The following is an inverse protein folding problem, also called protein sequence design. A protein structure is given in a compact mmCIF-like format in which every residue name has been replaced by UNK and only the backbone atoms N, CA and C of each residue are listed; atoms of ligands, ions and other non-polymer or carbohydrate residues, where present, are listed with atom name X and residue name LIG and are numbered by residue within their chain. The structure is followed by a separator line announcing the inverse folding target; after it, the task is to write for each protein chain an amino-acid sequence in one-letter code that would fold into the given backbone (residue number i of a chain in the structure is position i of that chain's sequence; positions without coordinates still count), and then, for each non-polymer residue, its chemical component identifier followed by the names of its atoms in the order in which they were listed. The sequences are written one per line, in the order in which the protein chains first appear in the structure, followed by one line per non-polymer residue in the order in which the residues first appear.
data_IF_891887505000
#
_entry.id   IF_891887505000
#
_cell.length_a   1.000
_cell.length_b   1.000
_cell.length_c   1.000
_cell.angle_alpha   90.00
_cell.angle_beta   90.00
_cell.angle_gamma   90.00
#
_symmetry.space_group_name_H-M   'P 1'
#
loop_
_entity.id
_entity.type
_entity.pdbx_description
1 polymer ?
#
# COMPACT_ATOMS: atom_id res chain seq x y z
N UNK A 1 -8.74 -22.58 15.02
CA UNK A 1 -10.10 -22.60 14.45
C UNK A 1 -9.42 -21.54 13.01
N UNK A 2 -9.92 -22.24 12.06
CA UNK A 2 -10.08 -21.14 10.73
C UNK A 2 -10.93 -21.14 10.01
N UNK A 3 -11.82 -20.05 10.42
CA UNK A 3 -12.76 -19.35 9.91
C UNK A 3 -12.17 -18.52 9.12
N UNK A 4 -12.72 -17.82 8.21
CA UNK A 4 -13.57 -18.28 7.06
C UNK A 4 -13.63 -18.12 5.67
N UNK A 5 -13.36 -18.88 4.19
CA UNK A 5 -13.28 -18.25 3.00
C UNK A 5 -14.42 -17.00 2.97
N UNK A 6 -13.94 -15.77 3.38
CA UNK A 6 -15.13 -14.91 2.69
C UNK A 6 -14.69 -14.54 1.12
N UNK A 7 -15.77 -15.00 0.19
CA UNK A 7 -16.72 -15.02 -0.90
C UNK A 7 -16.08 -13.59 -1.16
N UNK A 8 -15.13 -13.20 -2.54
CA UNK A 8 -15.10 -11.95 -2.95
C UNK A 8 -15.92 -10.44 -3.09
N UNK A 9 -15.87 -9.45 -2.34
CA UNK A 9 -16.90 -8.62 -2.24
C UNK A 9 -16.71 -8.28 -4.15
N UNK A 10 -17.52 -7.14 -4.12
CA UNK A 10 -17.54 -6.42 -5.46
C UNK A 10 -16.29 -5.99 -5.83
N UNK A 11 -16.05 -6.35 -6.92
CA UNK A 11 -14.58 -6.05 -7.70
C UNK A 11 -15.07 -4.63 -8.76
N UNK A 12 -14.26 -3.94 -8.93
CA UNK A 12 -14.18 -3.05 -9.97
C UNK A 12 -13.00 -3.13 -10.83
N UNK A 13 -12.97 -2.77 -12.13
CA UNK A 13 -11.63 -2.73 -12.98
C UNK A 13 -11.90 -1.28 -13.90
N UNK A 14 -10.79 -0.84 -14.11
CA UNK A 14 -11.00 0.67 -14.90
C UNK A 14 -9.14 0.56 -15.21
N UNK A 15 -8.41 1.56 -16.40
CA UNK A 15 -7.61 1.80 -16.62
C UNK A 15 -7.25 2.92 -16.00
N UNK A 16 -5.84 3.09 -15.74
CA UNK A 16 -5.17 4.14 -14.82
C UNK A 16 -4.40 5.14 -16.05
N UNK A 17 -4.83 6.36 -15.19
CA UNK A 17 -3.79 7.55 -16.57
C UNK A 17 -2.84 7.27 -16.87
N UNK A 18 -2.28 7.20 -18.03
CA UNK A 18 -0.86 7.13 -18.67
C UNK A 18 -0.17 8.63 -18.48
N UNK A 19 0.49 8.56 -16.82
CA UNK A 19 1.05 9.75 -16.41
C UNK A 19 2.50 10.14 -17.12
N UNK A 20 3.09 8.56 -17.02
CA UNK A 20 4.54 8.66 -18.11
C UNK A 20 4.59 8.06 -18.95
N UNK A 21 4.94 7.98 -20.41
CA UNK A 21 5.20 7.20 -21.63
C UNK A 21 5.78 6.11 -21.05
N UNK A 22 7.29 6.16 -20.45
CA UNK A 22 7.80 4.95 -20.07
C UNK A 22 7.55 3.56 -19.56
N UNK A 23 5.64 4.09 -18.72
CA UNK A 23 5.08 3.31 -18.28
C UNK A 23 4.15 2.71 -19.42
N UNK A 24 3.95 1.24 -19.60
CA UNK A 24 2.84 0.65 -20.17
C UNK A 24 1.88 1.00 -19.30
N UNK A 25 0.43 0.32 -20.10
CA UNK A 25 -1.40 0.53 -20.00
C UNK A 25 -0.86 -0.15 -18.84
N UNK A 26 -1.82 0.46 -17.90
CA UNK A 26 -2.14 -0.20 -16.34
C UNK A 26 -3.48 -0.16 -15.85
N UNK A 27 -3.85 -1.13 -15.17
CA UNK A 27 -5.11 -1.22 -14.84
C UNK A 27 -5.00 -1.01 -13.49
N UNK A 28 -6.00 -0.74 -12.92
CA UNK A 28 -6.54 -0.67 -11.32
C UNK A 28 -8.15 -1.69 -11.01
N UNK A 29 -7.39 -2.67 -9.88
CA UNK A 29 -8.31 -3.80 -9.54
C UNK A 29 -9.16 -3.11 -8.29
N UNK A 30 -10.23 -2.37 -7.35
CA UNK A 30 -10.33 -2.08 -6.73
C UNK A 30 -11.42 -3.21 -6.13
N UNK A 31 -11.43 -3.90 -4.99
CA UNK A 31 -11.59 -5.11 -4.17
C UNK A 31 -12.56 -4.21 -2.74
N UNK A 32 -13.91 -4.59 -2.56
CA UNK A 32 -14.70 -4.03 -1.81
C UNK A 32 -14.91 -4.92 -1.09
N UNK A 33 -15.63 -4.31 0.42
CA UNK A 33 -16.13 -5.61 1.09
C UNK A 33 -17.35 -5.39 1.26
N UNK A 34 -17.85 -6.94 1.32
CA UNK A 34 -19.70 -7.23 1.43
C UNK A 34 -20.17 -6.47 1.93
N UNK A 35 -21.45 -5.62 1.71
CA UNK A 35 -22.38 -4.89 2.89
C UNK A 35 -22.02 -3.85 3.37
N UNK A 36 -20.93 -3.09 3.30
CA UNK A 36 -20.48 -1.73 3.94
C UNK A 36 -20.87 -0.87 1.97
N UNK A 37 -21.84 0.16 2.67
CA UNK A 37 -21.67 0.95 1.68
C UNK A 37 -20.44 1.99 1.83
N UNK A 38 -19.49 1.48 2.10
CA UNK A 38 -18.19 2.08 1.87
C UNK A 38 -18.14 1.85 0.73
N UNK A 39 -17.63 3.42 -0.08
CA UNK A 39 -17.02 4.47 -1.57
C UNK A 39 -16.25 3.37 -1.96
N UNK A 40 -14.80 3.36 -0.82
CA UNK A 40 -13.37 3.04 -0.63
C UNK A 40 -13.01 1.53 -1.06
N UNK A 41 -11.89 1.37 -1.42
CA UNK A 41 -11.86 -0.21 -1.94
C UNK A 41 -11.20 -0.26 -0.42
N UNK A 42 -11.68 -1.62 -0.46
CA UNK A 42 -10.56 -2.39 1.21
C UNK A 42 -8.85 -2.72 0.67
N UNK A 43 -8.88 -2.94 -1.19
CA UNK A 43 -7.51 -3.29 -1.34
C UNK A 43 -7.59 -2.92 -2.70
N UNK A 44 -6.53 -2.28 -3.38
CA UNK A 44 -6.63 -2.11 -4.66
C UNK A 44 -5.50 -2.49 -5.52
N UNK A 45 -5.21 -3.04 -6.04
CA UNK A 45 -4.71 -3.74 -6.83
C UNK A 45 -4.08 -3.23 -8.71
N UNK A 46 -2.56 -3.29 -8.59
CA UNK A 46 -2.14 -2.49 -9.83
C UNK A 46 -1.64 -3.30 -11.06
N UNK A 47 -1.91 -3.28 -12.08
CA UNK A 47 -1.61 -4.41 -13.18
C UNK A 47 -0.82 -3.71 -14.25
N UNK A 48 0.31 -3.63 -14.65
CA UNK A 48 0.63 -3.12 -15.93
C UNK A 48 0.69 -4.46 -17.08
N UNK A 49 0.75 -3.94 -18.14
CA UNK A 49 0.94 -5.10 -19.48
C UNK A 49 2.01 -5.57 -19.52
N UNK A 50 3.21 -4.75 -18.94
CA UNK A 50 4.54 -5.54 -19.12
C UNK A 50 4.94 -6.32 -17.65
N UNK A 51 4.47 -5.51 -16.53
CA UNK A 51 5.20 -6.72 -15.67
C UNK A 51 3.88 -7.25 -14.78
N UNK A 52 3.18 -7.16 -15.15
CA UNK A 52 1.46 -7.64 -14.52
C UNK A 52 1.33 -7.30 -13.16
N UNK A 53 0.72 -8.02 -12.21
CA UNK A 53 0.66 -7.31 -10.56
C UNK A 53 2.08 -6.59 -10.38
N UNK A 54 2.34 -5.47 -9.90
CA UNK A 54 3.41 -4.92 -9.28
C UNK A 54 2.68 -4.08 -8.50
N UNK A 55 1.45 -3.78 -7.90
CA UNK A 55 1.44 -3.06 -6.32
C UNK A 55 0.15 -3.35 -6.06
N UNK A 56 0.30 -3.44 -4.51
CA UNK A 56 -0.99 -4.27 -3.88
C UNK A 56 -1.26 -3.01 -2.77
N UNK A 57 -2.33 -2.05 -2.73
CA UNK A 57 -2.23 -1.58 -1.86
C UNK A 57 -3.31 -1.55 -0.75
N UNK A 58 -3.03 -1.55 0.48
CA UNK A 58 -4.15 -1.62 1.43
C UNK A 58 -4.49 -0.87 1.50
N UNK A 59 -6.10 -0.60 1.91
CA UNK A 59 -6.80 0.74 2.77
C UNK A 59 -6.36 1.01 3.84
N UNK A 60 -5.76 2.48 4.90
CA UNK A 60 -6.05 2.05 6.21
C UNK A 60 -6.72 2.25 6.56
N UNK A 61 -8.48 1.90 6.30
CA UNK A 61 -9.72 1.88 7.23
C UNK A 61 -10.39 0.76 6.78
N UNK A 62 -10.18 0.26 5.94
CA UNK A 62 -11.36 -0.51 5.71
C UNK A 62 -10.31 -2.00 4.86
N UNK A 63 -8.71 -1.74 4.91
CA UNK A 63 -8.01 -2.58 4.15
C UNK A 63 -8.06 -3.88 5.43
N UNK A 64 -7.75 -5.19 5.12
CA UNK A 64 -7.13 -6.53 5.87
C UNK A 64 -5.98 -5.89 6.71
N UNK A 65 -6.35 -6.47 8.02
CA UNK A 65 -4.40 -6.36 8.78
C UNK A 65 -3.45 -7.28 7.94
N UNK A 66 -2.64 -6.52 8.24
CA UNK A 66 -1.57 -6.87 7.59
C UNK A 66 -0.30 -7.20 8.31
N UNK A 67 0.46 -8.22 8.71
CA UNK A 67 1.81 -8.60 9.61
C UNK A 67 2.82 -8.19 9.16
N UNK A 68 4.29 -7.37 9.17
CA UNK A 68 5.33 -7.76 9.12
C UNK A 68 6.02 -7.69 10.48
N UNK A 69 7.12 -8.71 10.55
CA UNK A 69 8.10 -9.27 11.82
C UNK A 69 7.25 -8.62 13.21
N UNK A 70 5.41 -8.98 13.31
CA UNK A 70 5.27 -9.22 14.45
C UNK A 70 4.43 -7.91 14.28
N UNK A 71 4.52 -7.06 13.81
CA UNK A 71 4.00 -5.50 13.54
C UNK A 71 2.88 -5.43 12.52
N UNK A 72 1.85 -5.04 13.09
CA UNK A 72 0.43 -5.10 12.47
C UNK A 72 0.61 -3.38 11.49
N UNK A 73 0.82 -3.45 9.95
CA UNK A 73 0.93 -1.95 9.53
C UNK A 73 -0.48 -1.62 8.67
N UNK A 74 -1.59 -1.94 8.90
CA UNK A 74 -2.55 -1.11 8.22
C UNK A 74 -3.46 -0.62 9.37
N UNK A 75 -3.47 1.00 9.41
CA UNK A 75 -4.44 1.62 10.04
C UNK A 75 -3.65 2.52 11.41
N UNK A 76 -2.37 2.55 11.17
CA UNK A 76 -2.06 2.66 12.89
C UNK A 76 -1.10 4.09 12.60
N UNK A 77 -0.87 4.87 13.68
CA UNK A 77 -0.70 6.35 13.53
C UNK A 77 0.71 5.69 12.91
N UNK A 78 0.51 6.75 11.94
CA UNK A 78 2.44 6.61 11.01
C UNK A 78 3.64 6.94 12.09
N UNK A 79 3.16 8.13 13.10
CA UNK A 79 4.44 8.49 14.07
C UNK A 79 5.03 7.60 15.07
N UNK A 80 3.80 6.87 15.40
CA UNK A 80 3.86 5.55 16.20
C UNK A 80 4.22 4.34 15.56
N UNK A 81 3.93 4.17 14.21
CA UNK A 81 4.60 2.88 13.53
C UNK A 81 6.27 4.10 13.00
N UNK A 82 6.48 4.45 12.70
CA UNK A 82 7.58 4.93 12.34
C UNK A 82 8.99 4.64 14.17
N UNK A 83 8.26 4.81 15.19
CA UNK A 83 9.31 5.03 16.33
C UNK A 83 9.04 3.70 16.59
N UNK A 84 8.18 2.83 16.50
CA UNK A 84 8.34 1.16 16.68
C UNK A 84 8.90 0.65 15.41
N UNK A 85 9.22 0.91 14.34
CA UNK A 85 10.22 0.62 13.63
C UNK A 85 11.88 0.75 13.72
N UNK A 86 12.02 1.80 13.98
CA UNK A 86 13.23 2.35 14.66
C UNK A 86 13.68 1.72 15.59
N UNK A 87 13.02 1.33 16.75
CA UNK A 87 13.22 0.97 17.99
C UNK A 87 13.12 -0.31 17.81
N UNK A 88 12.50 -1.14 17.45
CA UNK A 88 12.92 -2.89 16.37
C UNK A 88 14.19 -2.39 15.52
N UNK A 89 14.47 -1.85 14.75
CA UNK A 89 15.64 -2.26 14.36
C UNK A 89 17.14 -1.81 14.99
N UNK A 90 16.70 -0.73 16.56
CA UNK A 90 17.80 -0.94 17.29
C UNK A 90 18.02 -2.42 17.92
N UNK A 91 16.47 -2.43 18.15
CA UNK A 91 16.43 -3.93 19.34
C UNK A 91 17.29 -5.38 18.62
N UNK A 92 17.34 -4.91 17.15
CA UNK A 92 17.97 -6.53 16.71
C UNK A 92 19.21 -6.21 15.82
N UNK A 93 19.70 -5.25 16.18
CA UNK A 93 20.90 -4.50 15.09
C UNK A 93 20.33 -4.20 13.12
N UNK A 94 19.32 -4.43 13.02
CA UNK A 94 18.85 -4.32 11.32
C UNK A 94 18.86 -3.13 10.75
N UNK A 95 17.99 -2.48 9.93
CA UNK A 95 18.19 -1.74 8.95
C UNK A 95 16.02 -1.49 8.87
N UNK A 96 16.29 -0.05 8.68
CA UNK A 96 14.81 0.61 8.47
C UNK A 96 15.12 1.60 7.02
N UNK A 97 13.80 1.71 6.09
CA UNK A 97 14.17 2.70 4.85
C UNK A 97 13.15 4.14 5.24
N UNK A 98 13.44 5.25 5.12
CA UNK A 98 13.00 6.27 5.37
C UNK A 98 12.13 6.21 3.66
N UNK A 99 10.72 6.59 3.68
CA UNK A 99 9.86 6.81 2.79
C UNK A 99 10.31 8.30 2.07
N UNK A 100 10.12 8.40 0.37
CA UNK A 100 9.90 10.25 0.67
C UNK A 100 9.50 11.27 0.85
N UNK A 101 8.24 10.58 1.37
CA UNK A 101 7.43 11.15 2.14
C UNK A 101 7.92 11.52 3.60
N UNK A 102 9.37 10.85 4.12
CA UNK A 102 9.79 11.06 5.58
C UNK A 102 9.66 10.42 6.32
N UNK A 103 8.80 9.45 6.60
CA UNK A 103 8.62 8.18 7.45
C UNK A 103 9.59 6.81 7.37
N UNK A 104 9.87 6.12 8.78
CA UNK A 104 10.48 5.34 8.32
C UNK A 104 9.39 4.16 8.18
N UNK A 105 9.87 2.50 7.59
CA UNK A 105 9.26 1.57 7.14
C UNK A 105 10.35 0.33 7.21
N UNK A 106 9.74 -0.80 7.25
CA UNK A 106 11.02 -1.81 6.73
C UNK A 106 11.93 -1.67 5.75
N UNK A 107 12.84 -2.61 5.99
CA UNK A 107 13.57 -2.78 4.71
C UNK A 107 13.49 -3.93 4.15
N UNK A 108 12.45 -3.53 3.66
CA UNK A 108 11.91 -4.65 2.77
C UNK A 108 11.63 -4.26 1.56
N UNK A 109 12.25 -4.11 0.17
CA UNK A 109 12.23 -3.85 -1.34
C UNK A 109 10.49 -3.86 -1.53
N UNK A 110 9.61 -5.29 -0.93
CA UNK A 110 8.57 -5.24 -1.24
C UNK A 110 7.35 -4.40 -0.92
N UNK A 111 7.80 -3.79 0.59
CA UNK A 111 7.24 -3.29 1.11
C UNK A 111 6.95 -1.40 1.39
N UNK A 112 6.18 -1.01 0.81
CA UNK A 112 6.30 0.86 1.39
C UNK A 112 5.52 1.37 1.97
N UNK A 113 5.19 1.88 2.68
CA UNK A 113 4.60 2.60 3.83
C UNK A 113 4.38 3.72 3.45
N UNK A 114 2.76 4.08 3.27
CA UNK A 114 2.21 4.82 2.89
C UNK A 114 1.32 6.00 3.72
N UNK A 115 1.13 7.08 4.22
CA UNK A 115 0.20 7.94 4.87
C UNK A 115 -0.97 8.01 4.35
N UNK A 116 -2.14 7.43 4.50
CA UNK A 116 -3.34 7.86 4.49
C UNK A 116 -4.30 9.01 5.39
N UNK A 117 -5.00 10.00 4.88
CA UNK A 117 -5.32 10.57 6.01
C UNK A 117 -6.99 10.24 5.66
N UNK A 118 -6.88 10.12 7.35
CA UNK A 118 -8.19 9.70 8.26
C UNK A 118 -8.66 10.61 8.70
N UNK A 119 -9.69 11.58 8.86
CA UNK A 119 -10.10 12.63 9.29
C UNK A 119 -8.76 14.11 9.53
N UNK A 120 -8.23 13.61 11.16
CA UNK A 120 -7.18 14.61 11.32
C UNK A 120 -6.04 14.00 11.26
N UNK A 121 -5.82 12.77 11.47
CA UNK A 121 -4.52 11.79 11.43
C UNK A 121 -3.80 11.19 10.47
N UNK A 122 -2.99 11.21 9.99
CA UNK A 122 -2.48 10.34 9.03
C UNK A 122 -2.35 8.53 9.53
N UNK A 123 -2.74 7.81 8.78
CA UNK A 123 -2.76 6.32 9.44
C UNK A 123 -1.65 5.79 8.23
N UNK A 124 -1.42 4.76 8.86
CA UNK A 124 -0.49 3.73 7.68
C UNK A 124 -1.74 3.04 6.85
N UNK A 125 -1.28 3.29 5.11
CA UNK A 125 -1.34 2.41 3.91
C UNK A 125 -0.35 1.52 3.38
N UNK A 126 -0.31 0.57 3.71
CA UNK A 126 1.15 -0.61 3.03
C UNK A 126 0.65 -0.78 2.02
N UNK A 127 1.89 -0.47 0.87
CA UNK A 127 1.61 -1.08 -0.59
C UNK A 127 2.74 -1.93 -0.57
N UNK A 128 2.48 -3.03 -1.43
CA UNK A 128 3.25 -4.09 -1.34
C UNK A 128 4.06 -4.38 -2.92
N UNK A 129 5.17 -3.59 -3.69
CA UNK A 129 5.25 -3.55 -4.84
C UNK A 129 6.29 -4.73 -4.88
N UNK A 130 6.36 -4.07 -6.50
CA UNK A 130 7.83 -4.86 -7.01
C UNK A 130 7.99 -3.70 -8.25
N UNK A 131 9.06 -3.97 -8.65
CA UNK A 131 9.92 -2.95 -9.75
C UNK A 131 8.91 -3.23 -10.88
N UNK A 132 8.26 -2.02 -11.63
CA UNK A 132 7.83 -2.25 -12.81
C UNK A 132 8.59 -1.73 -14.42
N UNK A 133 7.99 -1.86 -15.81
CA UNK A 133 8.88 -1.40 -16.91
C UNK A 133 9.08 -0.51 -16.89
N UNK A 134 10.37 -0.21 -17.18
CA UNK A 134 11.48 1.47 -16.73
C UNK A 134 11.42 1.87 -15.65
N UNK A 135 11.38 1.58 -14.62
CA UNK A 135 11.88 1.73 -13.07
C UNK A 135 12.97 1.45 -13.06
N UNK A 136 13.90 2.01 -11.66
CA UNK A 136 14.40 1.59 -11.13
C UNK A 136 14.54 1.00 -9.37
N UNK A 137 13.44 1.20 -9.13
CA UNK A 137 12.81 0.86 -7.56
C UNK A 137 11.40 0.80 -7.72
N UNK A 138 11.25 0.01 -6.37
CA UNK A 138 9.95 -0.01 -6.43
C UNK A 138 8.49 1.71 -5.99
N UNK A 139 9.74 2.35 -5.05
CA UNK A 139 9.18 3.34 -5.62
C UNK A 139 9.11 4.14 -6.67
N UNK A 140 9.77 4.21 -7.87
CA UNK A 140 9.96 4.93 -9.13
C UNK A 140 8.37 3.80 -9.79
N UNK A 141 7.90 2.84 -9.53
CA UNK A 141 7.06 1.95 -9.55
C UNK A 141 5.56 3.20 -9.49
N UNK A 142 5.55 3.21 -8.31
CA UNK A 142 4.65 3.65 -7.81
C UNK A 142 3.29 4.33 -8.99
N UNK A 143 1.93 3.42 -8.85
CA UNK A 143 0.84 4.12 -9.70
C UNK A 143 0.38 5.84 -9.41
N UNK A 144 0.22 6.64 -10.24
CA UNK A 144 -0.10 7.80 -10.18
C UNK A 144 -0.96 8.55 -9.45
N UNK A 145 -1.96 7.30 -9.09
CA UNK A 145 -3.49 7.17 -8.43
C UNK A 145 -2.79 7.40 -6.65
N UNK A 146 -1.58 6.67 -6.49
CA UNK A 146 -1.32 6.68 -4.89
C UNK A 146 -0.51 7.95 -4.65
N UNK A 147 -0.19 8.89 -5.39
CA UNK A 147 0.14 10.06 -5.04
C UNK A 147 -0.82 11.28 -4.46
N UNK A 148 -2.07 10.79 -4.63
CA UNK A 148 -3.45 11.76 -4.62
C UNK A 148 -3.84 11.30 -2.99
N UNK A 149 -3.62 10.36 -2.58
CA UNK A 149 -4.33 9.68 -1.27
C UNK A 149 -3.74 10.48 0.22
N UNK A 150 -2.43 11.57 -0.21
CA UNK A 150 -1.92 11.96 0.87
C UNK A 150 -3.02 13.38 0.97
N UNK A 151 -3.89 13.66 0.76
CA UNK A 151 -4.11 15.25 -0.19
C UNK A 151 -5.34 15.39 0.63
N UNK A 152 -6.23 14.76 1.40
CA UNK A 152 -8.33 15.20 1.31
C UNK A 152 -7.54 15.90 2.76
#
# INVERSE_FOLDING_TARGET
MVEAFQVVGQTKVSDCPRVHAIFSPTWKIEVHHRGVASSLPAVTAYVSQAAGLFCIAADAVHGPQVGHDGFPLVGRDLSELESDEVAHAEAVDGHFRYTPEGYAGPDDPGVVIRGQRVGQVLRSRPLFMVTRDGANSEWDSMPSEEYHHGQS
#
